data_IF_351936420900
#
_entry.id   IF_351936420900
#
_cell.length_a   1.000
_cell.length_b   1.000
_cell.length_c   1.000
_cell.angle_alpha   90.00
_cell.angle_beta   90.00
_cell.angle_gamma   90.00
#
_symmetry.space_group_name_H-M   'P 1'
#
loop_
_entity.id
_entity.type
_entity.pdbx_description
1 polymer ?
#
# COMPACT_ATOMS: atom_id res chain seq x y z
N UNK A 1 -26.46 -3.56 11.89
CA UNK A 1 -25.46 -2.47 12.03
C UNK A 1 -24.02 -2.18 10.75
N UNK A 2 -24.62 -1.79 9.46
CA UNK A 2 -24.15 -2.06 8.43
C UNK A 2 -23.96 -0.48 7.44
N UNK A 3 -23.97 0.67 7.99
CA UNK A 3 -23.83 1.67 6.84
C UNK A 3 -22.77 3.03 7.77
N UNK A 4 -22.06 2.97 8.73
CA UNK A 4 -21.11 4.12 9.43
C UNK A 4 -19.77 4.59 8.65
N UNK A 5 -19.70 3.90 7.43
CA UNK A 5 -18.43 4.75 7.10
C UNK A 5 -18.97 5.90 5.97
N UNK A 6 -20.42 5.14 5.27
CA UNK A 6 -20.82 6.58 4.28
C UNK A 6 -21.01 7.65 5.38
N UNK A 7 -21.95 7.78 6.56
CA UNK A 7 -22.62 8.81 6.86
C UNK A 7 -21.55 10.09 8.13
N UNK A 8 -20.42 9.37 7.71
CA UNK A 8 -19.67 10.28 8.13
C UNK A 8 -19.69 10.86 9.60
N UNK A 9 -20.12 10.32 10.71
CA UNK A 9 -19.91 9.47 11.97
C UNK A 9 -18.33 9.54 12.24
N UNK A 10 -17.56 10.54 12.18
CA UNK A 10 -16.52 10.62 11.97
C UNK A 10 -15.74 10.78 13.37
N UNK A 11 -16.35 11.18 14.65
CA UNK A 11 -16.12 12.14 15.56
C UNK A 11 -14.89 11.17 16.48
N UNK A 12 -15.32 9.82 16.64
CA UNK A 12 -14.72 9.33 17.13
C UNK A 12 -13.40 8.36 16.74
N UNK A 13 -13.57 8.41 15.66
CA UNK A 13 -12.50 7.86 14.95
C UNK A 13 -11.37 9.04 14.41
N UNK A 14 -11.61 10.21 14.36
CA UNK A 14 -10.90 11.25 14.03
C UNK A 14 -9.84 11.89 15.65
N UNK A 15 -10.68 11.31 16.18
CA UNK A 15 -10.32 11.49 18.05
C UNK A 15 -9.04 10.36 18.02
N UNK A 16 -9.37 9.23 17.88
CA UNK A 16 -8.33 8.42 17.62
C UNK A 16 -6.89 8.24 16.79
N UNK A 17 -7.16 8.89 16.08
CA UNK A 17 -6.00 8.95 14.93
C UNK A 17 -5.14 10.03 14.96
N UNK A 18 -6.60 11.55 15.68
CA UNK A 18 -5.52 12.60 16.88
C UNK A 18 -4.77 11.99 17.81
N UNK A 19 -5.05 11.03 18.86
CA UNK A 19 -4.64 10.32 19.89
C UNK A 19 -3.12 10.36 19.94
N UNK A 20 -2.31 10.21 18.51
CA UNK A 20 -0.79 10.03 18.57
C UNK A 20 -0.36 8.71 19.33
N UNK A 21 -1.32 7.97 19.68
CA UNK A 21 -0.90 6.34 20.26
C UNK A 21 -0.62 5.52 19.10
N UNK A 22 0.42 5.03 18.94
CA UNK A 22 0.67 3.96 17.78
C UNK A 22 -0.19 2.95 17.79
N UNK A 23 -0.67 2.15 18.78
CA UNK A 23 -1.97 1.12 19.02
C UNK A 23 -2.96 2.00 18.96
N UNK A 24 -3.30 2.50 19.16
CA UNK A 24 -4.71 3.44 19.20
C UNK A 24 -4.67 3.30 17.38
N UNK A 25 -3.89 3.86 16.64
CA UNK A 25 -4.24 4.31 15.23
C UNK A 25 -3.93 2.92 14.38
N UNK A 26 -3.02 2.01 15.26
CA UNK A 26 -3.67 0.94 14.36
C UNK A 26 -4.79 0.15 14.41
N UNK A 27 -4.94 0.03 15.51
CA UNK A 27 -6.44 -0.72 16.01
C UNK A 27 -7.34 0.01 15.41
N UNK A 28 -7.95 1.20 15.34
CA UNK A 28 -8.70 2.12 14.19
C UNK A 28 -8.51 1.70 12.32
N UNK A 29 -7.02 1.76 12.54
CA UNK A 29 -6.54 1.48 10.85
C UNK A 29 -7.47 0.23 10.65
N UNK A 30 -7.20 -0.50 10.86
CA UNK A 30 -7.54 -2.31 11.23
C UNK A 30 -9.12 -2.18 11.19
N UNK A 31 -9.68 -1.58 12.07
CA UNK A 31 -11.21 -1.77 12.04
C UNK A 31 -11.78 -0.95 10.53
N UNK A 32 -11.03 -0.12 10.37
CA UNK A 32 -11.94 1.03 9.14
C UNK A 32 -11.35 -0.08 8.03
N UNK A 33 -10.22 -0.53 7.64
CA UNK A 33 -9.65 -1.15 6.57
C UNK A 33 -11.03 -2.45 6.23
N UNK A 34 -10.80 -3.50 7.63
CA UNK A 34 -12.29 -4.57 7.71
C UNK A 34 -13.26 -4.15 7.03
N UNK A 35 -14.13 -2.97 7.80
CA UNK A 35 -15.32 -2.42 7.59
C UNK A 35 -15.34 -2.19 5.74
N UNK A 36 -14.11 -0.71 5.25
CA UNK A 36 -13.68 -1.32 3.82
C UNK A 36 -14.08 -2.31 2.92
N UNK A 37 -13.28 -3.39 3.21
CA UNK A 37 -13.36 -4.70 2.80
C UNK A 37 -14.82 -5.40 2.73
N UNK A 38 -15.38 -5.35 3.66
CA UNK A 38 -16.78 -5.45 4.12
C UNK A 38 -17.75 -5.07 3.14
N UNK A 39 -17.92 -3.78 2.97
CA UNK A 39 -18.42 -2.55 2.00
C UNK A 39 -18.21 -3.11 0.61
N UNK A 40 -16.93 -3.48 0.13
CA UNK A 40 -16.54 -3.93 -1.10
C UNK A 40 -16.64 -5.13 -1.79
N UNK A 41 -16.90 -6.02 -0.73
CA UNK A 41 -17.64 -7.77 -0.77
C UNK A 41 -18.72 -7.15 -0.76
N UNK A 42 -19.83 -6.90 0.11
CA UNK A 42 -20.95 -6.63 0.17
C UNK A 42 -21.16 -6.08 -1.61
N UNK A 43 -21.82 -6.92 -2.42
CA UNK A 43 -21.84 -6.77 -3.65
C UNK A 43 -23.26 -5.97 -4.14
N UNK A 44 -22.62 -4.58 -4.13
CA UNK A 44 -23.74 -3.88 -4.42
C UNK A 44 -23.41 -3.52 -6.18
N UNK A 45 -23.40 -4.90 -6.77
CA UNK A 45 -23.04 -5.22 -8.09
C UNK A 45 -24.22 -4.66 -9.14
N UNK A 46 -24.89 -3.82 -8.74
CA UNK A 46 -26.00 -3.36 -9.35
C UNK A 46 -26.41 -1.70 -8.97
N UNK A 47 -25.62 -0.97 -9.09
CA UNK A 47 -25.68 0.48 -8.77
C UNK A 47 -24.63 1.08 -10.35
N UNK A 48 -25.80 2.33 -10.78
CA UNK A 48 -25.26 2.70 -12.20
C UNK A 48 -23.47 3.39 -11.83
N UNK A 49 -22.64 3.43 -12.76
CA UNK A 49 -21.27 3.48 -13.23
C UNK A 49 -20.73 4.46 -11.92
N UNK A 50 -21.64 5.70 -12.00
CA UNK A 50 -21.85 6.84 -11.28
C UNK A 50 -21.27 6.53 -9.50
N UNK A 51 -22.48 5.59 -8.99
CA UNK A 51 -22.44 5.65 -7.92
C UNK A 51 -21.37 4.89 -7.40
N UNK A 52 -20.83 3.71 -8.36
CA UNK A 52 -19.40 2.68 -7.88
C UNK A 52 -17.97 3.87 -7.90
N UNK A 53 -17.94 4.21 -8.80
CA UNK A 53 -17.07 5.81 -8.92
C UNK A 53 -16.95 6.54 -7.34
N UNK A 54 -18.37 7.61 -7.02
CA UNK A 54 -18.53 8.00 -5.97
C UNK A 54 -17.72 7.18 -4.80
N UNK A 55 -18.03 6.11 -4.46
CA UNK A 55 -17.87 5.13 -3.91
C UNK A 55 -16.25 4.60 -3.44
N UNK A 56 -15.80 4.14 -4.72
CA UNK A 56 -14.40 4.34 -5.09
C UNK A 56 -13.75 5.61 -4.86
N UNK A 57 -14.07 6.68 -5.44
CA UNK A 57 -13.49 7.68 -4.14
C UNK A 57 -13.81 8.01 -3.30
N UNK A 58 -14.41 8.28 -2.35
CA UNK A 58 -14.86 7.76 -0.79
C UNK A 58 -14.23 6.62 0.10
N UNK A 59 -13.92 5.76 -0.77
CA UNK A 59 -12.86 4.41 -0.15
C UNK A 59 -11.09 5.00 -0.22
N UNK A 60 -10.96 6.19 -1.36
CA UNK A 60 -9.41 6.29 -1.45
C UNK A 60 -9.56 7.48 -0.72
N UNK A 61 -10.46 8.47 -0.13
CA UNK A 61 -10.21 9.37 0.59
C UNK A 61 -10.04 9.06 1.85
N UNK A 62 -11.07 7.89 2.32
CA UNK A 62 -10.34 7.55 3.26
C UNK A 62 -9.05 6.38 3.88
N UNK A 63 -8.64 6.04 3.11
CA UNK A 63 -7.57 5.21 2.82
C UNK A 63 -6.42 6.61 3.23
N UNK A 64 -5.92 7.78 2.41
CA UNK A 64 -5.35 8.48 2.46
C UNK A 64 -5.56 9.47 3.97
N UNK A 65 -6.91 9.40 4.59
CA UNK A 65 -6.62 9.83 5.87
C UNK A 65 -5.84 8.40 6.63
N UNK A 66 -5.88 7.20 6.62
CA UNK A 66 -5.61 6.48 7.61
C UNK A 66 -4.23 6.27 6.93
N UNK A 67 -3.54 6.55 5.91
CA UNK A 67 -1.98 6.49 5.48
C UNK A 67 -1.35 7.37 6.35
N UNK A 68 -2.23 8.81 6.46
CA UNK A 68 -1.49 9.87 6.89
C UNK A 68 -1.30 9.61 8.60
N UNK A 69 -2.30 8.96 9.19
CA UNK A 69 -2.53 8.42 10.46
C UNK A 69 -1.11 7.47 11.07
N UNK A 70 -0.97 6.76 9.80
CA UNK A 70 0.64 5.94 10.05
C UNK A 70 1.57 6.36 9.85
N UNK A 71 1.65 7.64 8.86
CA UNK A 71 2.64 8.32 8.52
C UNK A 71 3.34 8.93 10.38
N UNK A 72 2.35 9.44 11.01
CA UNK A 72 2.91 10.19 12.39
C UNK A 72 3.37 9.51 13.44
N UNK A 73 3.49 8.39 12.99
CA UNK A 73 3.98 6.84 13.70
C UNK A 73 5.49 7.25 13.82
N UNK A 74 5.89 7.83 14.60
CA UNK A 74 7.65 7.70 14.85
C UNK A 74 8.18 5.98 15.77
N UNK A 75 9.33 6.07 14.53
CA UNK A 75 9.72 4.57 14.91
C UNK A 75 11.20 5.07 15.32
N UNK A 76 11.65 6.20 15.92
CA UNK A 76 13.26 6.96 16.85
C UNK A 76 13.37 5.35 17.72
N UNK A 77 12.31 4.83 18.33
CA UNK A 77 12.58 3.88 19.15
C UNK A 77 11.93 2.35 18.91
N UNK A 78 11.67 2.11 17.73
CA UNK A 78 11.56 0.74 17.10
C UNK A 78 10.61 0.13 17.42
N UNK A 79 9.63 0.41 18.98
CA UNK A 79 8.52 -0.25 19.79
C UNK A 79 7.45 -0.19 19.04
N UNK A 80 7.22 0.50 17.83
CA UNK A 80 5.76 0.63 17.29
C UNK A 80 5.79 0.53 16.10
N UNK A 81 7.07 -0.57 16.07
CA UNK A 81 7.53 -1.22 14.32
C UNK A 81 5.98 -2.45 14.09
N UNK A 82 5.40 -2.97 15.72
CA UNK A 82 4.75 -4.29 15.39
C UNK A 82 3.06 -3.11 15.32
N UNK A 83 2.98 -2.20 15.62
CA UNK A 83 1.57 -1.61 15.65
C UNK A 83 1.37 -0.92 14.06
N UNK A 84 2.92 -0.48 13.45
CA UNK A 84 2.67 0.26 12.47
C UNK A 84 2.68 -0.93 11.39
N UNK A 85 3.15 -2.22 11.31
CA UNK A 85 3.44 -3.28 10.42
C UNK A 85 1.93 -3.57 10.82
N UNK A 86 1.47 -3.78 11.28
CA UNK A 86 -0.48 -4.24 11.74
C UNK A 86 -1.48 -3.15 11.00
N UNK A 87 -1.02 -2.16 10.85
CA UNK A 87 -1.69 -0.98 9.95
C UNK A 87 -1.63 -1.06 8.67
N UNK A 88 -0.45 -0.80 8.30
CA UNK A 88 0.17 -1.03 7.05
C UNK A 88 -0.37 -2.20 6.27
N UNK A 89 -0.20 -3.70 6.52
CA UNK A 89 -1.13 -4.31 6.23
C UNK A 89 -2.44 -4.53 6.08
N UNK A 90 -3.12 -4.13 7.13
CA UNK A 90 -4.68 -3.41 6.94
C UNK A 90 -4.68 -2.91 5.25
N UNK A 91 -3.91 -1.56 5.42
CA UNK A 91 -4.46 -0.74 3.91
C UNK A 91 -3.88 -1.95 3.13
N UNK A 92 -2.87 -2.35 2.91
CA UNK A 92 -2.53 -2.96 2.11
C UNK A 92 -3.60 -4.43 1.58
N UNK A 93 -4.53 -4.77 2.05
CA UNK A 93 -5.77 -5.74 1.99
C UNK A 93 -6.50 -4.99 1.22
N UNK A 94 -6.67 -3.64 0.97
CA UNK A 94 -7.60 -2.40 0.82
C UNK A 94 -6.82 -2.41 -0.96
N UNK A 95 -5.81 -2.35 -1.22
CA UNK A 95 -4.79 -1.89 -2.57
C UNK A 95 -5.59 -1.68 -3.89
N UNK A 96 -6.61 -2.57 -4.01
CA UNK A 96 -6.78 -2.59 -5.61
C UNK A 96 -7.87 -1.18 -5.68
N UNK A 97 -8.18 -0.63 -4.54
CA UNK A 97 -8.82 0.69 -3.90
C UNK A 97 -8.17 2.47 -3.67
N UNK A 98 -6.61 1.91 -3.69
CA UNK A 98 -5.56 2.84 -3.30
C UNK A 98 -5.11 3.74 -4.72
N UNK A 99 -5.10 4.79 -3.82
CA UNK A 99 -4.16 5.73 -5.59
C UNK A 99 -2.51 5.50 -5.45
N UNK A 100 -1.83 5.59 -6.54
CA UNK A 100 -0.57 5.51 -7.11
C UNK A 100 0.40 6.45 -5.50
N UNK A 101 -0.08 7.60 -5.33
CA UNK A 101 0.28 8.45 -4.28
C UNK A 101 0.36 8.18 -3.28
N UNK A 102 -0.92 7.12 -2.54
CA UNK A 102 -0.72 6.39 -1.34
C UNK A 102 0.04 5.55 -1.25
N UNK A 103 0.38 4.46 -2.39
CA UNK A 103 1.05 3.72 -2.78
C UNK A 103 2.74 4.12 -2.37
N UNK A 104 3.24 5.02 -2.82
CA UNK A 104 4.48 5.93 -3.12
C UNK A 104 4.81 5.95 -1.66
N UNK A 105 3.45 6.70 -0.67
CA UNK A 105 3.65 6.82 1.10
C UNK A 105 3.48 5.58 2.04
N UNK A 106 2.89 4.36 1.21
CA UNK A 106 3.09 3.16 1.90
C UNK A 106 4.51 2.56 2.06
N UNK A 107 5.46 2.43 0.79
CA UNK A 107 6.40 2.14 0.43
C UNK A 107 7.49 2.99 1.19
N UNK A 108 7.17 4.28 0.96
CA UNK A 108 8.37 5.05 2.05
C UNK A 108 8.09 5.15 3.89
N UNK A 109 6.94 4.33 4.28
CA UNK A 109 6.91 3.92 5.34
C UNK A 109 7.31 2.89 5.60
N UNK A 110 7.58 1.89 4.64
CA UNK A 110 7.94 0.45 4.79
C UNK A 110 9.70 0.35 4.80
N UNK A 111 10.47 1.38 3.92
CA UNK A 111 11.92 1.69 4.11
C UNK A 111 11.55 1.93 5.48
N UNK A 112 11.27 2.93 5.80
CA UNK A 112 11.61 3.94 7.32
C UNK A 112 11.30 2.27 8.57
N UNK A 113 10.46 1.78 8.16
CA UNK A 113 10.40 0.70 8.89
C UNK A 113 11.57 -0.55 8.68
N UNK A 114 12.01 -0.56 7.66
CA UNK A 114 12.68 -1.58 6.77
C UNK A 114 14.61 -1.12 7.66
N UNK A 115 14.40 0.40 8.07
CA UNK A 115 15.42 0.98 8.55
C UNK A 115 15.96 0.65 10.08
N UNK A 116 14.79 0.52 11.04
CA UNK A 116 15.02 0.19 12.00
C UNK A 116 14.93 -1.32 12.75
N UNK A 117 14.74 -1.94 11.30
CA UNK A 117 14.00 -3.82 12.20
C UNK A 117 15.41 -4.05 12.46
N UNK A 118 16.68 -4.00 12.10
CA UNK A 118 17.65 -5.16 13.13
C UNK A 118 17.62 -4.74 14.29
N UNK A 119 17.53 -3.42 14.64
CA UNK A 119 17.62 -3.18 16.03
C UNK A 119 16.38 -3.46 17.11
N UNK A 120 15.11 -3.57 16.93
CA UNK A 120 13.97 -4.21 16.98
C UNK A 120 14.04 -6.24 17.05
N UNK A 121 14.93 -6.57 15.62
CA UNK A 121 14.83 -8.58 15.67
C UNK A 121 15.94 -8.58 16.53
N UNK A 122 16.90 -7.96 17.28
CA UNK A 122 17.74 -8.27 18.52
C UNK A 122 17.43 -8.23 20.12
N UNK A 123 16.28 -7.66 19.73
CA UNK A 123 15.68 -7.78 21.13
C UNK A 123 13.92 -8.17 21.25
N UNK A 124 13.63 -8.74 20.26
CA UNK A 124 12.69 -9.56 19.90
C UNK A 124 12.04 -11.19 19.95
N UNK A 125 10.87 -10.97 20.69
CA UNK A 125 10.81 -12.97 20.72
C UNK A 125 10.63 -13.18 19.47
N UNK A 126 10.89 -14.67 19.01
CA UNK A 126 11.11 -15.21 17.94
C UNK A 126 9.30 -15.12 17.43
N UNK A 127 8.31 -14.90 18.07
CA UNK A 127 7.08 -15.07 17.39
C UNK A 127 6.82 -13.51 16.97
N UNK A 128 7.67 -12.09 17.61
CA UNK A 128 7.20 -11.11 17.24
C UNK A 128 8.02 -11.26 15.49
N UNK A 129 9.29 -11.91 15.69
CA UNK A 129 9.92 -11.52 14.43
C UNK A 129 9.26 -12.61 12.96
N UNK A 130 8.80 -13.81 13.51
CA UNK A 130 7.58 -14.28 12.64
C UNK A 130 6.65 -13.41 12.23
N UNK A 131 5.93 -13.07 13.15
CA UNK A 131 4.82 -12.01 13.03
C UNK A 131 5.11 -10.74 11.72
N UNK A 132 6.43 -10.38 12.20
CA UNK A 132 6.70 -9.14 11.30
C UNK A 132 6.82 -9.34 9.99
N UNK A 133 7.62 -11.16 9.61
CA UNK A 133 8.13 -11.43 8.54
C UNK A 133 7.01 -11.76 7.26
N UNK A 134 5.82 -12.18 8.17
CA UNK A 134 4.44 -12.92 7.61
C UNK A 134 4.13 -11.08 6.81
N UNK A 135 4.03 -10.49 7.86
CA UNK A 135 3.02 -9.00 7.79
C UNK A 135 3.36 -8.59 6.88
N UNK A 136 5.07 -8.29 6.64
CA UNK A 136 5.96 -7.28 5.17
C UNK A 136 5.62 -8.82 4.14
N UNK A 137 6.14 -9.70 3.94
CA UNK A 137 5.39 -10.64 3.19
C UNK A 137 3.80 -10.36 2.35
N UNK A 138 2.86 -10.35 3.25
CA UNK A 138 1.38 -10.23 3.10
C UNK A 138 1.58 -8.60 2.23
N UNK A 139 1.42 -7.89 3.10
CA UNK A 139 1.73 -6.31 2.24
C UNK A 139 2.62 -6.04 1.17
N UNK A 140 3.80 -6.97 0.82
CA UNK A 140 4.26 -7.09 -0.47
C UNK A 140 3.19 -7.95 -1.81
N UNK A 141 2.70 -8.70 -1.20
CA UNK A 141 1.22 -9.65 -1.86
C UNK A 141 0.16 -8.68 -2.44
N UNK A 142 -0.10 -8.08 -1.34
CA UNK A 142 -1.32 -7.46 -1.63
C UNK A 142 -1.10 -5.58 -2.58
N UNK A 143 0.10 -5.63 -2.35
CA UNK A 143 0.59 -4.16 -3.13
C UNK A 143 0.74 -4.21 -4.50
N UNK A 144 1.35 -5.57 -4.38
CA UNK A 144 1.49 -6.19 -6.32
C UNK A 144 0.27 -6.37 -7.15
N UNK A 145 -0.54 -6.77 -6.26
CA UNK A 145 -2.06 -7.12 -6.88
C UNK A 145 -2.99 -6.04 -7.31
N UNK A 146 -2.67 -4.98 -6.32
CA UNK A 146 -3.47 -4.08 -5.83
C UNK A 146 -2.78 -3.02 -7.50
N UNK A 147 -1.60 -3.24 -7.41
CA UNK A 147 -1.14 -2.42 -9.03
C UNK A 147 -1.40 -3.04 -9.82
N UNK A 148 -1.77 -4.52 -10.04
CA UNK A 148 -2.40 -5.07 -11.13
C UNK A 148 -3.25 -4.58 -11.42
N UNK A 149 -4.47 -4.29 -10.40
CA UNK A 149 -5.81 -3.99 -10.55
C UNK A 149 -5.87 -2.77 -11.28
N UNK A 150 -4.82 -1.88 -10.61
CA UNK A 150 -5.07 -0.27 -11.12
C UNK A 150 -4.77 -0.11 -12.14
N UNK A 151 -3.74 -1.12 -13.23
CA UNK A 151 -3.60 -1.04 -14.27
C UNK A 151 -3.86 -1.41 -15.24
N UNK A 152 -5.07 -2.68 -14.85
CA UNK A 152 -6.38 -3.54 -15.55
C UNK A 152 -7.16 -2.18 -15.66
N UNK A 153 -7.90 -1.61 -14.41
CA UNK A 153 -8.84 -0.61 -13.90
C UNK A 153 -8.51 0.62 -13.32
N UNK A 154 -7.94 1.97 -13.63
CA UNK A 154 -7.81 2.87 -13.23
C UNK A 154 -9.11 3.21 -12.17
N UNK A 155 -8.82 3.70 -11.24
CA UNK A 155 -9.79 4.27 -10.63
C UNK A 155 -9.99 5.65 -11.19
N UNK A 156 -11.46 6.38 -11.36
CA UNK A 156 -11.26 7.05 -11.74
C UNK A 156 -10.62 8.50 -11.43
N UNK A 157 -10.12 8.91 -10.17
CA UNK A 157 -9.92 10.24 -9.79
C UNK A 157 -8.40 9.87 -10.25
N UNK A 158 -7.80 8.95 -10.45
CA UNK A 158 -6.66 8.39 -11.31
C UNK A 158 -6.49 8.83 -12.59
N UNK A 159 -7.85 8.81 -12.93
CA UNK A 159 -7.95 9.35 -14.77
C UNK A 159 -7.87 10.72 -15.13
N UNK A 160 -8.19 11.43 -14.08
CA UNK A 160 -8.22 12.97 -14.71
C UNK A 160 -6.69 13.60 -14.26
N UNK A 161 -5.92 12.46 -13.42
CA UNK A 161 -4.22 12.46 -13.57
C UNK A 161 -4.05 12.22 -14.89
N UNK A 162 -3.41 13.64 -16.02
CA UNK A 162 -3.17 13.37 -17.04
C UNK A 162 -2.13 12.14 -17.09
N UNK A 163 -2.03 11.34 -17.97
CA UNK A 163 -1.40 9.85 -17.79
C UNK A 163 0.12 10.49 -18.77
N UNK A 164 0.40 11.97 -18.55
CA UNK A 164 1.39 12.30 -19.02
C UNK A 164 2.28 13.03 -18.32
N UNK A 165 1.95 12.63 -16.79
CA UNK A 165 2.77 12.65 -15.80
C UNK A 165 2.88 11.61 -14.81
N UNK A 166 2.82 10.38 -15.25
CA UNK A 166 3.16 9.45 -15.16
C UNK A 166 4.25 8.96 -16.19
N UNK A 167 5.17 9.50 -16.35
CA UNK A 167 6.11 8.78 -17.48
C UNK A 167 6.44 7.42 -16.19
N UNK A 168 6.45 6.78 -16.24
CA UNK A 168 7.19 5.48 -15.58
C UNK A 168 8.70 5.57 -16.32
N UNK A 169 9.70 6.04 -16.21
CA UNK A 169 10.82 5.66 -15.88
C UNK A 169 11.32 4.16 -16.54
N UNK A 170 10.11 3.22 -17.31
CA UNK A 170 10.52 1.63 -17.40
C UNK A 170 11.45 1.78 -18.44
N UNK A 171 12.99 1.88 -17.84
CA UNK A 171 14.02 1.79 -18.50
C UNK A 171 13.88 0.58 -19.17
N UNK A 172 12.82 -0.44 -19.17
CA UNK A 172 12.98 -1.49 -19.40
C UNK A 172 13.30 -2.11 -21.24
N UNK A 173 13.20 -0.72 -21.90
CA UNK A 173 13.22 -0.82 -23.18
C UNK A 173 15.05 -0.49 -23.41
N UNK A 174 15.27 0.56 -22.29
CA UNK A 174 16.71 0.86 -22.74
C UNK A 174 18.08 -0.22 -22.78
N UNK A 175 17.97 -0.80 -21.91
CA UNK A 175 18.81 -2.43 -21.81
C UNK A 175 18.63 -3.00 -22.80
N UNK A 176 17.41 -2.82 -24.05
CA UNK A 176 17.71 -4.10 -25.16
C UNK A 176 18.35 -3.69 -26.48
N UNK A 177 18.98 -2.46 -25.85
CA UNK A 177 20.01 -1.55 -26.85
C UNK A 177 21.33 -2.34 -26.44
N UNK A 178 21.58 -2.50 -24.92
CA UNK A 178 22.85 -2.62 -24.51
C UNK A 178 23.19 -3.89 -24.66
N UNK A 179 21.81 -5.09 -24.54
CA UNK A 179 22.28 -6.51 -24.54
C UNK A 179 22.38 -6.82 -26.12
N UNK A 180 22.26 -6.05 -27.14
CA UNK A 180 21.80 -6.10 -28.53
C UNK A 180 23.63 -5.78 -29.26
N UNK A 181 23.86 -5.21 -28.00
CA UNK A 181 25.48 -4.40 -28.51
C UNK A 181 26.52 -5.87 -28.03
N UNK A 182 26.20 -6.93 -27.30
CA UNK A 182 27.03 -7.47 -26.72
C UNK A 182 27.11 -8.72 -26.81
N UNK A 183 26.60 -9.00 -28.26
CA UNK A 183 26.78 -10.31 -28.98
C UNK A 183 28.07 -10.85 -29.30
N UNK A 184 29.01 -11.15 -28.66
CA UNK A 184 30.12 -12.12 -29.29
C UNK A 184 31.23 -11.21 -30.02
N UNK A 185 32.40 -11.28 -29.70
CA UNK A 185 33.46 -11.45 -30.68
C UNK A 185 33.30 -12.16 -31.74
N UNK A 186 33.62 -12.27 -33.28
CA UNK A 186 33.66 -13.39 -33.56
C UNK A 186 35.13 -14.87 -33.49
N UNK A 187 34.37 -15.57 -32.61
CA UNK A 187 35.62 -16.60 -32.88
C UNK A 187 36.38 -16.87 -34.32
N UNK A 188 37.55 -16.35 -34.81
CA UNK A 188 38.69 -16.57 -35.40
C UNK A 188 38.61 -18.28 -35.08
N UNK A 189 38.02 -19.21 -35.93
CA UNK A 189 38.64 -19.94 -36.40
C UNK A 189 39.90 -19.94 -37.21
N UNK A 190 41.59 -20.22 -36.72
CA UNK A 190 42.54 -20.36 -37.46
C UNK A 190 42.42 -21.90 -37.48
N UNK A 191 42.61 -22.48 -38.87
CA UNK A 191 42.41 -23.28 -39.50
C UNK A 191 44.44 -23.42 -39.05
N UNK A 192 44.70 -24.83 -38.64
CA UNK A 192 46.18 -25.24 -39.41
C UNK A 192 46.06 -26.10 -40.18
#
# INVERSE_FOLDING_TARGET
>A
MMTDILSGKNDIRERSIASKDPNIISVTVQAMCAQIRGFVKSNLAQSLPAAADQKRNKIAQLTEKLIGALEQVSLVDYEYLLPLSSGLEAIATIADEITFTTMTRIQSKLVEAASVLPQLLDHSSFQNVFNLAHRFTNIGFYLLEGMRHQHEKPTPSLMDVRTQDLDYETDIDADRELMSSRIFPPYSLQSD
#
